data_IF_129058646456
#
_entry.id   IF_129058646456
#
_cell.length_a   1.000
_cell.length_b   1.000
_cell.length_c   1.000
_cell.angle_alpha   90.00
_cell.angle_beta   90.00
_cell.angle_gamma   90.00
#
_symmetry.space_group_name_H-M   'P 1'
#
loop_
_entity.id
_entity.type
_entity.pdbx_description
1 polymer ?
#
# COMPACT_ATOMS: atom_id res chain seq x y z
N UNK A 1 3.42 -9.46 12.59
CA UNK A 1 3.82 -9.20 11.09
C UNK A 1 2.99 -8.07 10.41
N UNK A 2 3.74 -7.57 9.65
CA UNK A 2 3.26 -6.39 8.78
C UNK A 2 2.42 -6.73 7.95
N UNK A 3 1.36 -5.94 7.58
CA UNK A 3 0.26 -5.69 6.74
C UNK A 3 0.36 -4.27 6.56
N UNK A 4 0.45 -4.10 4.81
CA UNK A 4 -0.22 -2.78 4.09
C UNK A 4 -1.42 -3.29 3.20
N UNK A 5 -2.09 -2.46 3.74
CA UNK A 5 -4.11 -2.50 3.25
C UNK A 5 -4.22 -0.68 2.67
N UNK A 6 -4.25 -1.58 1.14
CA UNK A 6 -4.62 -0.04 0.68
C UNK A 6 -5.92 -0.26 -0.30
N UNK A 7 -7.07 0.53 -0.35
CA UNK A 7 -8.05 0.37 -0.90
C UNK A 7 -8.03 1.24 -2.04
N UNK A 8 -8.56 1.08 -2.97
CA UNK A 8 -8.80 2.19 -4.63
C UNK A 8 -10.77 2.72 -4.11
N UNK A 9 -11.10 3.52 -5.01
CA UNK A 9 -11.96 4.50 -4.97
C UNK A 9 -12.55 3.46 -5.91
N UNK A 10 -14.05 3.39 -5.41
CA UNK A 10 -15.21 1.94 -6.10
C UNK A 10 -15.22 2.65 -7.54
N UNK A 11 -15.41 4.21 -7.76
CA UNK A 11 -15.58 4.36 -9.14
C UNK A 11 -14.41 4.46 -10.15
N UNK A 12 -13.48 3.41 -9.90
CA UNK A 12 -11.85 3.70 -10.42
C UNK A 12 -12.36 2.23 -12.04
N UNK A 13 -12.32 2.97 -12.79
CA UNK A 13 -12.36 2.25 -13.79
C UNK A 13 -11.55 1.18 -14.09
N UNK A 14 -11.95 -0.48 -14.54
CA UNK A 14 -11.11 -1.37 -14.70
C UNK A 14 -10.20 -1.66 -15.01
N UNK A 15 -9.44 -0.71 -16.29
CA UNK A 15 -8.77 -0.47 -17.08
C UNK A 15 -7.33 -0.34 -15.81
N UNK A 16 -7.79 0.87 -15.16
CA UNK A 16 -7.39 1.74 -14.42
C UNK A 16 -6.79 0.78 -13.23
N UNK A 17 -7.41 -0.23 -12.79
CA UNK A 17 -7.29 -0.78 -11.44
C UNK A 17 -6.39 -1.74 -11.76
N UNK A 18 -6.19 -2.13 -13.16
CA UNK A 18 -5.25 -2.77 -13.58
C UNK A 18 -3.68 -2.63 -13.43
N UNK A 19 -3.49 -1.06 -13.94
CA UNK A 19 -2.62 -0.10 -14.09
C UNK A 19 -2.06 -0.18 -12.59
N UNK A 20 -2.78 0.29 -11.62
CA UNK A 20 -2.88 0.27 -10.15
C UNK A 20 -1.85 -0.45 -9.53
N UNK A 21 -2.66 -1.92 -9.62
CA UNK A 21 -2.01 -2.96 -9.35
C UNK A 21 -0.81 -3.07 -9.89
N UNK A 22 -0.35 -3.17 -11.15
CA UNK A 22 1.18 -3.24 -11.86
C UNK A 22 1.79 -1.77 -11.07
N UNK A 23 1.52 -0.84 -10.43
CA UNK A 23 2.04 0.56 -10.02
C UNK A 23 2.48 -0.67 -8.60
N UNK A 24 1.58 -0.96 -7.52
CA UNK A 24 1.76 -1.13 -6.25
C UNK A 24 3.15 -2.73 -6.67
N UNK A 25 2.59 -3.97 -7.20
CA UNK A 25 3.24 -4.71 -7.27
C UNK A 25 5.01 -4.49 -7.61
N UNK A 26 4.98 -3.22 -8.66
CA UNK A 26 6.66 -2.79 -8.27
C UNK A 26 7.24 -2.19 -7.54
N UNK A 27 6.25 -1.78 -6.84
CA UNK A 27 6.62 -0.63 -5.56
C UNK A 27 7.26 -1.85 -4.41
N UNK A 28 6.14 -2.61 -4.44
CA UNK A 28 6.79 -4.17 -3.04
C UNK A 28 7.67 -4.94 -3.94
N UNK A 29 7.84 -5.02 -5.25
CA UNK A 29 8.91 -5.50 -5.75
C UNK A 29 10.43 -4.48 -5.91
N UNK A 30 11.59 -4.77 -4.85
CA UNK A 30 12.15 -3.34 -4.65
C UNK A 30 13.24 -4.26 -4.06
N UNK A 31 14.58 -3.17 -3.89
CA UNK A 31 16.14 -4.14 -3.53
C UNK A 31 15.86 -4.41 -2.32
N UNK A 32 14.79 -4.21 -1.68
CA UNK A 32 15.27 -4.66 -0.02
C UNK A 32 14.28 -6.29 0.02
N UNK A 33 13.57 -6.77 -1.70
CA UNK A 33 13.50 -7.88 -1.86
C UNK A 33 11.90 -7.52 -2.30
N UNK A 34 10.89 -8.89 -2.19
CA UNK A 34 9.74 -9.10 -3.07
C UNK A 34 8.71 -9.26 -2.19
N UNK A 35 7.19 -8.52 -1.76
CA UNK A 35 6.47 -8.94 -1.44
C UNK A 35 5.17 -9.28 -2.23
N UNK A 36 4.27 -9.78 -2.44
CA UNK A 36 3.43 -10.12 -3.63
C UNK A 36 2.02 -9.28 -2.93
N UNK A 37 1.22 -9.27 -3.72
CA UNK A 37 -0.09 -8.73 -3.44
C UNK A 37 -1.07 -9.88 -2.88
N UNK A 38 -1.56 -9.92 -1.96
CA UNK A 38 -2.38 -11.28 -1.81
C UNK A 38 -3.94 -10.66 -1.58
N UNK A 39 -4.74 -9.98 -2.32
CA UNK A 39 -6.29 -9.52 -2.41
C UNK A 39 -6.39 -10.38 -3.38
N UNK A 40 -7.71 -11.00 -2.95
CA UNK A 40 -8.56 -11.16 -3.94
C UNK A 40 -9.65 -10.47 -4.55
N UNK A 41 -9.49 -9.33 -4.64
CA UNK A 41 -10.43 -8.12 -4.99
C UNK A 41 -9.67 -7.27 -6.09
N UNK A 42 -9.95 -6.76 -7.02
CA UNK A 42 -9.71 -5.63 -7.60
C UNK A 42 -8.97 -4.58 -6.77
N UNK A 43 -9.89 -3.62 -6.40
CA UNK A 43 -10.43 -2.66 -5.82
C UNK A 43 -9.33 -2.93 -4.34
N UNK A 44 -8.81 -3.24 -4.09
CA UNK A 44 -7.95 -3.87 -2.66
C UNK A 44 -6.65 -4.65 -2.97
N UNK A 45 -5.54 -4.00 -2.28
CA UNK A 45 -4.63 -4.10 -2.06
C UNK A 45 -3.74 -4.76 -1.03
N UNK A 46 -3.02 -5.78 -1.05
CA UNK A 46 -2.84 -6.41 0.41
C UNK A 46 -1.35 -6.79 0.44
N UNK A 47 -0.50 -6.22 1.08
CA UNK A 47 1.20 -6.82 1.37
C UNK A 47 1.14 -7.11 2.91
N UNK A 48 2.11 -8.17 2.73
CA UNK A 48 2.62 -9.01 4.08
C UNK A 48 3.90 -9.08 3.92
N UNK A 49 4.46 -8.90 5.71
CA UNK A 49 5.34 -9.22 5.52
C UNK A 49 6.04 -9.85 6.78
N UNK A 50 6.95 -10.53 7.09
CA UNK A 50 7.81 -11.04 8.14
C UNK A 50 8.97 -9.49 8.52
N UNK A 51 9.51 -9.73 9.76
CA UNK A 51 10.99 -8.55 10.45
C UNK A 51 11.59 -8.33 9.20
N UNK A 52 11.78 -9.65 8.29
CA UNK A 52 12.77 -9.45 6.77
C UNK A 52 12.31 -9.04 5.58
N UNK A 53 11.28 -9.26 5.76
CA UNK A 53 11.28 -7.97 4.78
C UNK A 53 10.19 -6.85 5.41
N UNK A 54 10.13 -6.55 6.05
CA UNK A 54 9.70 -5.04 6.68
C UNK A 54 9.87 -3.81 6.21
N UNK A 55 11.76 -3.70 5.71
CA UNK A 55 12.03 -2.61 4.86
C UNK A 55 11.62 -2.96 3.48
N UNK A 56 10.72 -3.18 3.17
CA UNK A 56 10.27 -4.06 2.00
C UNK A 56 9.30 -3.30 1.46
N UNK A 57 8.22 -3.34 2.63
CA UNK A 57 7.20 -2.54 2.67
C UNK A 57 7.46 -1.54 2.72
N UNK A 58 7.79 -0.79 3.63
CA UNK A 58 8.17 0.68 3.97
C UNK A 58 8.74 1.45 2.56
N UNK A 59 9.87 1.05 1.99
CA UNK A 59 9.96 1.61 0.50
C UNK A 59 9.05 1.30 -0.48
N UNK A 60 8.53 0.67 -0.53
CA UNK A 60 6.95 0.22 -1.01
C UNK A 60 6.51 1.45 -0.79
N UNK A 61 5.81 1.64 0.31
CA UNK A 61 4.84 3.07 0.86
C UNK A 61 5.38 4.13 0.27
N UNK A 62 6.47 4.67 0.49
CA UNK A 62 7.10 5.80 0.11
C UNK A 62 7.49 5.99 -1.50
N UNK A 63 6.98 5.30 -1.84
CA UNK A 63 7.39 5.03 -4.15
C UNK A 63 5.97 5.26 -4.25
N UNK A 64 4.93 4.33 -3.32
CA UNK A 64 3.37 4.86 -3.96
C UNK A 64 2.79 6.10 -3.05
N UNK A 65 2.96 6.60 -2.57
CA UNK A 65 3.24 8.32 -1.91
C UNK A 65 3.13 9.55 -2.82
N UNK A 66 4.88 8.82 -3.46
CA UNK A 66 5.26 9.97 -4.29
C UNK A 66 4.84 9.86 -6.05
N UNK A 67 3.96 8.64 -5.49
CA UNK A 67 3.26 8.31 -7.29
C UNK A 67 2.13 9.28 -7.64
N UNK A 68 2.43 10.16 -8.33
CA UNK A 68 0.95 10.86 -9.09
C UNK A 68 0.01 10.07 -9.39
N UNK A 69 0.10 9.26 -10.37
CA UNK A 69 -0.76 8.28 -10.82
C UNK A 69 -1.58 7.12 -10.04
N UNK A 70 -1.20 6.66 -8.95
CA UNK A 70 -1.24 6.20 -7.46
C UNK A 70 -2.30 6.81 -6.59
N UNK A 71 -1.70 8.24 -5.80
CA UNK A 71 -2.38 8.18 -4.73
C UNK A 71 -3.44 8.88 -5.07
N UNK A 72 -3.28 9.47 -5.82
CA UNK A 72 -4.98 10.31 -6.52
C UNK A 72 -6.48 9.06 -6.20
N UNK A 73 -5.75 7.92 -6.46
CA UNK A 73 -6.96 6.89 -6.72
C UNK A 73 -6.95 5.88 -5.42
N UNK A 74 -6.51 6.43 -4.12
CA UNK A 74 -6.67 5.32 -3.24
C UNK A 74 -7.74 6.05 -2.54
N UNK A 75 -8.63 5.38 -2.12
CA UNK A 75 -9.33 5.70 -0.83
C UNK A 75 -9.33 5.29 0.75
N UNK A 76 -8.55 4.64 0.99
CA UNK A 76 -7.80 4.31 2.48
C UNK A 76 -6.46 3.52 2.08
N UNK A 77 -5.88 3.24 3.64
CA UNK A 77 -4.53 2.95 3.09
C UNK A 77 -4.17 2.92 4.70
N UNK A 78 -4.04 1.56 4.97
CA UNK A 78 -3.82 0.62 6.91
C UNK A 78 -2.98 0.63 6.58
N UNK A 79 -1.86 0.74 7.87
CA UNK A 79 -0.59 -0.04 8.25
C UNK A 79 -0.87 -0.82 9.24
N UNK A 80 -0.72 -2.12 9.63
CA UNK A 80 -0.84 -3.26 10.91
C UNK A 80 0.42 -3.50 10.97
N UNK A 81 0.49 -3.68 12.17
CA UNK A 81 1.58 -4.40 12.96
C UNK A 81 0.95 -5.25 14.02
N UNK A 82 0.77 -6.73 13.30
CA UNK A 82 -0.30 -7.87 14.35
C UNK A 82 0.24 -8.11 15.48
N UNK A 83 2.06 -7.40 15.97
CA UNK A 83 2.13 -7.70 17.45
C UNK A 83 2.31 -6.61 18.41
N UNK A 84 1.73 -5.01 17.29
CA UNK A 84 1.76 -4.31 18.40
C UNK A 84 0.91 -3.30 17.63
N UNK A 85 -0.39 -3.70 18.43
CA UNK A 85 -1.77 -2.69 17.54
C UNK A 85 -2.03 -1.40 18.01
N UNK A 86 -0.88 -0.88 19.04
CA UNK A 86 -0.94 0.50 18.89
C UNK A 86 -0.14 1.22 18.03
N UNK A 87 0.42 0.56 17.05
CA UNK A 87 1.41 1.25 16.46
C UNK A 87 0.37 0.85 14.95
N UNK A 88 -0.80 0.54 15.02
CA UNK A 88 -1.47 0.80 13.48
C UNK A 88 -2.14 2.16 13.28
N UNK A 89 -1.65 2.46 11.87
CA UNK A 89 -1.57 3.58 11.83
C UNK A 89 -2.50 3.94 10.19
N UNK A 90 -3.28 4.84 10.18
CA UNK A 90 -3.96 5.96 8.69
C UNK A 90 -3.19 6.48 8.30
N UNK A 91 -2.59 5.81 7.17
CA UNK A 91 -0.94 5.54 6.56
C UNK A 91 -1.84 7.23 5.56
N UNK A 92 -3.21 7.09 4.89
CA UNK A 92 -3.43 8.17 4.27
C UNK A 92 -4.10 9.47 5.38
N UNK A 93 -4.35 9.33 6.22
CA UNK A 93 -4.34 10.51 6.79
C UNK A 93 -2.79 11.24 7.30
N UNK A 94 -2.16 10.14 7.95
CA UNK A 94 -0.55 10.97 8.06
C UNK A 94 -0.21 12.30 6.78
N UNK A 95 -0.24 11.51 5.54
CA UNK A 95 0.34 11.66 4.63
C UNK A 95 -0.86 13.15 4.15
N UNK A 96 -2.02 12.92 4.23
CA UNK A 96 -2.86 14.02 3.90
C UNK A 96 -2.78 15.27 5.03
N UNK A 97 -1.94 15.21 6.09
CA UNK A 97 -1.96 16.18 7.77
C UNK A 97 -0.48 16.82 7.27
N UNK A 98 0.50 16.28 6.50
CA UNK A 98 1.71 16.80 5.76
C UNK A 98 1.54 17.66 4.79
N UNK A 99 0.55 17.96 4.70
CA UNK A 99 0.19 18.82 3.10
C UNK A 99 -0.29 20.07 3.71
N UNK A 100 -0.50 20.42 4.87
CA UNK A 100 -1.13 21.53 5.32
C UNK A 100 0.12 22.52 5.94
#
# INVERSE_FOLDING_TARGET
MYKNIIDVRKDTPQDKLKTLAGIADRAFDNRAGKVDNTSDTPYRFIYRADEKLFVCLQLGMLTLEKNTNFLPYVSAWIWIDENDPDENEDILAEIQTSIN
#
